data_IF_148856896076
#
_entry.id   IF_148856896076
#
_cell.length_a   1.000
_cell.length_b   1.000
_cell.length_c   1.000
_cell.angle_alpha   90.00
_cell.angle_beta   90.00
_cell.angle_gamma   90.00
#
_symmetry.space_group_name_H-M   'P 1'
#
loop_
_entity.id
_entity.type
_entity.pdbx_description
1 polymer ?
#
# COMPACT_ATOMS: atom_id res chain seq x y z
N UNK A 1 6.47 -54.90 -47.95
CA UNK A 1 4.86 -55.35 -46.63
C UNK A 1 5.55 -54.97 -45.67
N UNK A 2 5.05 -54.67 -44.66
CA UNK A 2 4.80 -54.39 -43.73
C UNK A 2 5.20 -53.50 -42.44
N UNK A 3 4.01 -52.28 -42.47
CA UNK A 3 4.32 -51.28 -41.72
C UNK A 3 4.16 -51.16 -40.22
N UNK A 4 4.89 -51.21 -39.11
CA UNK A 4 4.41 -51.09 -37.74
C UNK A 4 4.87 -49.54 -37.32
N UNK A 5 4.18 -48.35 -37.33
CA UNK A 5 3.78 -47.42 -37.22
C UNK A 5 3.63 -47.55 -35.25
N UNK A 6 4.69 -47.49 -34.39
CA UNK A 6 4.77 -47.31 -32.85
C UNK A 6 5.05 -46.01 -32.72
N UNK A 7 3.46 -45.67 -32.49
CA UNK A 7 3.34 -43.78 -32.13
C UNK A 7 3.21 -44.54 -30.46
N UNK A 8 4.03 -44.18 -29.87
CA UNK A 8 4.25 -43.63 -28.31
C UNK A 8 3.51 -42.09 -28.38
N UNK A 9 2.34 -42.47 -27.87
CA UNK A 9 1.78 -41.50 -27.03
C UNK A 9 2.55 -41.03 -25.66
N UNK A 10 3.12 -39.87 -25.92
CA UNK A 10 3.92 -39.43 -24.44
C UNK A 10 2.23 -38.46 -24.11
N UNK A 11 1.40 -38.63 -22.80
CA UNK A 11 0.48 -38.16 -21.92
C UNK A 11 1.34 -37.58 -21.02
N UNK A 12 1.80 -36.06 -21.94
CA UNK A 12 2.29 -35.03 -20.68
C UNK A 12 1.21 -34.56 -19.78
N UNK A 13 1.10 -35.30 -18.77
CA UNK A 13 0.32 -34.67 -17.72
C UNK A 13 0.77 -33.34 -17.50
N UNK A 14 0.44 -32.00 -17.89
CA UNK A 14 0.93 -30.63 -17.15
C UNK A 14 -0.24 -30.77 -16.04
N UNK A 15 -0.03 -31.03 -15.42
CA UNK A 15 -0.48 -30.65 -13.59
C UNK A 15 -0.17 -28.84 -13.78
N UNK A 16 -1.55 -28.68 -14.42
CA UNK A 16 -1.14 -26.79 -14.27
C UNK A 16 -1.27 -26.67 -12.34
N UNK A 17 -0.31 -26.33 -12.09
CA UNK A 17 -0.03 -25.33 -11.13
C UNK A 17 -1.04 -23.98 -10.94
N UNK A 18 -2.41 -24.30 -10.71
CA UNK A 18 -2.79 -22.81 -10.53
C UNK A 18 -2.35 -22.15 -9.66
N UNK A 19 -1.26 -21.00 -9.92
CA UNK A 19 -1.02 -20.12 -8.84
C UNK A 19 -2.13 -19.33 -8.61
N UNK A 20 -2.86 -19.12 -7.39
CA UNK A 20 -4.07 -18.11 -7.03
C UNK A 20 -2.74 -17.22 -6.61
N UNK A 21 -2.70 -16.03 -7.90
CA UNK A 21 -2.27 -15.12 -7.49
C UNK A 21 -3.28 -14.43 -6.65
N UNK A 22 -2.85 -14.17 -5.44
CA UNK A 22 -3.55 -13.32 -4.65
C UNK A 22 -3.32 -12.00 -5.35
N UNK A 23 -4.00 -11.04 -6.48
CA UNK A 23 -3.46 -9.81 -6.05
C UNK A 23 -3.88 -8.83 -4.90
N UNK A 24 -3.25 -8.55 -4.05
CA UNK A 24 -2.73 -7.47 -2.98
C UNK A 24 -3.20 -6.29 -3.73
N UNK A 25 -4.97 -6.39 -3.97
CA UNK A 25 -5.14 -4.86 -3.93
C UNK A 25 -5.07 -4.18 -2.64
N UNK A 26 -3.76 -3.47 -2.77
CA UNK A 26 -3.64 -2.51 -1.39
C UNK A 26 -4.49 -1.30 -1.31
N UNK A 27 -5.67 -1.86 -0.05
CA UNK A 27 -6.26 -1.08 0.12
C UNK A 27 -5.92 0.33 0.82
N UNK A 28 -5.34 1.35 -0.08
CA UNK A 28 -4.76 2.25 0.68
C UNK A 28 -6.40 3.25 1.54
N UNK A 29 -5.89 3.66 2.96
CA UNK A 29 -6.94 4.10 3.60
C UNK A 29 -7.37 5.59 3.34
N UNK A 30 -8.15 5.90 2.90
CA UNK A 30 -8.67 7.16 2.89
C UNK A 30 -8.93 8.02 3.91
N UNK A 31 -9.15 8.77 4.43
CA UNK A 31 -10.06 9.53 5.47
C UNK A 31 -11.78 9.32 5.25
N UNK A 32 -12.86 9.27 5.62
CA UNK A 32 -13.65 9.56 5.99
C UNK A 32 -14.01 9.52 7.40
N UNK A 33 -14.81 11.01 7.66
CA UNK A 33 -15.15 10.75 9.41
C UNK A 33 -16.07 11.28 9.66
N UNK A 34 -17.03 10.42 10.33
CA UNK A 34 -18.20 11.17 10.93
C UNK A 34 -18.04 12.21 12.00
N UNK A 35 -18.32 13.37 12.09
CA UNK A 35 -18.90 14.46 12.89
C UNK A 35 -17.59 15.64 13.26
N UNK A 36 -17.93 16.71 12.58
CA UNK A 36 -17.51 18.57 13.27
C UNK A 36 -15.88 18.76 12.97
N UNK A 37 -15.90 19.06 12.18
CA UNK A 37 -14.99 20.83 11.36
C UNK A 37 -15.11 20.11 10.19
N UNK A 38 -15.85 21.41 9.50
CA UNK A 38 -16.07 21.59 7.49
C UNK A 38 -14.37 21.84 7.32
N UNK A 39 -13.65 21.05 7.09
CA UNK A 39 -12.83 21.29 5.82
C UNK A 39 -13.50 19.83 4.81
N UNK A 40 -12.99 20.85 3.53
CA UNK A 40 -13.51 20.27 2.15
C UNK A 40 -12.79 18.71 2.26
N UNK A 41 -13.73 17.72 1.47
CA UNK A 41 -13.66 16.10 1.50
C UNK A 41 -12.71 16.28 0.37
N UNK A 42 -11.49 15.71 1.04
CA UNK A 42 -10.61 15.48 0.06
C UNK A 42 -10.22 14.07 0.26
N UNK A 43 -10.46 12.54 -0.56
CA UNK A 43 -10.60 11.24 -0.25
C UNK A 43 -9.12 11.00 -1.19
N UNK A 44 -8.03 11.65 0.00
CA UNK A 44 -6.46 11.55 -0.37
C UNK A 44 -6.22 10.03 0.36
N UNK A 45 -5.00 9.61 0.00
CA UNK A 45 -4.46 9.17 0.65
C UNK A 45 -3.50 9.45 1.88
N UNK A 46 -3.24 8.58 2.45
CA UNK A 46 -2.11 9.27 4.08
C UNK A 46 -1.55 8.16 4.53
N UNK A 47 -0.13 8.60 5.04
CA UNK A 47 0.30 8.07 5.95
C UNK A 47 0.08 8.15 7.66
N UNK A 48 0.10 6.87 8.05
CA UNK A 48 -0.82 6.62 9.44
C UNK A 48 0.71 6.53 10.13
N UNK A 49 0.72 7.12 11.00
CA UNK A 49 1.83 7.62 12.64
C UNK A 49 1.27 7.67 13.55
N UNK A 50 2.11 6.89 14.46
CA UNK A 50 1.21 7.15 15.82
C UNK A 50 2.12 7.99 16.79
N UNK A 51 1.17 8.45 17.51
CA UNK A 51 1.91 9.46 18.90
C UNK A 51 1.51 10.43 17.86
N UNK A 52 1.60 11.42 19.29
CA UNK A 52 1.45 12.91 19.19
C UNK A 52 2.60 13.71 18.11
N UNK A 53 2.31 14.58 17.15
CA UNK A 53 3.50 15.74 16.72
C UNK A 53 2.14 16.56 16.05
N UNK A 54 3.04 17.64 16.89
CA UNK A 54 2.17 19.17 16.93
C UNK A 54 2.57 20.05 15.00
N UNK A 55 3.21 19.32 14.28
CA UNK A 55 3.33 19.57 12.87
C UNK A 55 2.36 19.57 11.85
N UNK A 56 2.78 20.44 11.43
CA UNK A 56 1.43 21.08 10.22
C UNK A 56 2.12 20.02 8.71
N UNK A 57 1.24 19.10 8.39
CA UNK A 57 1.81 18.83 6.92
C UNK A 57 1.02 19.34 5.83
N UNK A 58 0.90 20.31 5.95
CA UNK A 58 -0.03 20.55 4.45
C UNK A 58 0.44 21.26 3.26
N UNK A 59 1.64 21.92 3.20
CA UNK A 59 2.77 21.98 2.04
C UNK A 59 3.27 20.67 1.97
N UNK A 60 3.26 19.66 2.59
CA UNK A 60 3.54 18.03 2.00
C UNK A 60 2.52 17.43 1.46
N UNK A 61 1.38 17.95 1.48
CA UNK A 61 -0.20 17.57 1.45
C UNK A 61 -0.26 18.17 -0.10
N UNK A 62 -0.10 19.38 0.28
CA UNK A 62 -0.41 20.27 -1.13
C UNK A 62 0.71 19.87 -2.46
N UNK A 63 1.68 19.46 -1.87
CA UNK A 63 2.67 18.77 -3.53
C UNK A 63 2.38 17.77 -3.77
N UNK A 64 2.36 16.31 -2.65
CA UNK A 64 2.41 15.07 -2.73
C UNK A 64 0.68 14.61 -3.02
N UNK A 65 -0.12 15.58 -3.03
CA UNK A 65 -1.57 14.74 -2.64
C UNK A 65 -1.34 13.74 -1.57
N UNK A 66 -1.09 13.89 -0.94
CA UNK A 66 -0.91 12.35 0.02
C UNK A 66 -0.66 13.37 1.82
N UNK A 67 -1.97 12.81 2.31
CA UNK A 67 -1.53 13.39 3.73
C UNK A 67 -1.03 12.78 4.82
N UNK A 68 -0.97 12.86 6.43
CA UNK A 68 -0.33 12.10 7.48
C UNK A 68 -1.86 12.20 8.50
N UNK A 69 -2.00 10.97 8.98
CA UNK A 69 -3.11 10.86 9.97
C UNK A 69 -2.02 10.37 11.19
N UNK A 70 -2.64 11.24 12.18
CA UNK A 70 -2.08 10.82 13.46
C UNK A 70 -2.93 10.22 14.05
N UNK A 71 -2.72 8.71 14.83
CA UNK A 71 -3.38 7.92 15.24
C UNK A 71 -2.90 7.76 16.98
N UNK A 72 -3.74 7.54 18.21
CA UNK A 72 -3.25 7.22 19.16
C UNK A 72 -2.26 6.28 19.28
N UNK A 73 -1.25 6.10 20.70
CA UNK A 73 -0.27 5.27 20.65
C UNK A 73 -0.56 4.00 21.30
N UNK A 74 -1.99 3.57 22.15
CA UNK A 74 -2.12 2.17 21.88
C UNK A 74 -2.53 1.69 20.31
N UNK A 75 -0.84 0.55 20.04
CA UNK A 75 -1.27 -0.22 18.93
C UNK A 75 -1.43 -1.61 19.11
N UNK A 76 -2.55 -2.00 18.52
CA UNK A 76 -2.77 -3.47 18.35
C UNK A 76 -1.80 -4.09 17.37
N UNK A 77 -1.11 -5.54 17.17
CA UNK A 77 -0.96 -6.17 15.83
C UNK A 77 -1.55 -6.27 15.06
N UNK A 78 -2.70 -5.95 15.02
CA UNK A 78 -3.55 -5.42 13.93
C UNK A 78 -3.19 -4.40 12.85
N UNK A 79 -3.32 -3.19 14.14
CA UNK A 79 -3.41 -2.10 13.42
C UNK A 79 -1.69 -1.61 13.40
N UNK A 80 -1.12 -1.88 13.81
CA UNK A 80 0.86 -1.89 13.52
C UNK A 80 0.35 -2.69 11.99
N UNK A 81 -0.03 -3.91 11.81
CA UNK A 81 0.09 -4.34 10.56
C UNK A 81 -0.44 -3.75 9.67
N UNK A 82 -1.71 -2.92 9.42
CA UNK A 82 -2.46 -2.24 8.59
C UNK A 82 -1.86 -0.27 8.69
N UNK A 83 -1.27 -0.01 9.74
CA UNK A 83 -0.28 1.26 9.43
C UNK A 83 1.04 0.89 8.34
N UNK A 84 1.46 -0.17 8.71
CA UNK A 84 2.77 -0.68 7.64
C UNK A 84 2.12 -0.76 6.42
N UNK A 85 1.41 -1.70 6.37
CA UNK A 85 0.76 -2.11 4.75
C UNK A 85 0.47 -0.75 4.23
N UNK A 86 -0.15 -0.04 4.44
CA UNK A 86 -0.74 1.27 4.07
C UNK A 86 0.52 2.16 3.44
N UNK A 87 1.56 2.67 4.64
CA UNK A 87 2.19 3.10 4.87
C UNK A 87 3.34 3.04 3.20
N UNK A 88 3.78 1.64 3.42
CA UNK A 88 4.50 0.95 2.65
C UNK A 88 4.02 1.30 0.90
N UNK A 89 2.42 1.07 0.89
CA UNK A 89 1.43 1.14 -0.28
C UNK A 89 2.25 2.77 -0.93
N UNK A 90 2.09 4.11 -0.01
CA UNK A 90 2.19 5.19 -0.26
C UNK A 90 3.17 5.83 -0.78
N UNK A 91 4.50 5.02 0.02
CA UNK A 91 5.80 5.08 -0.15
C UNK A 91 6.03 4.62 -1.75
N UNK A 92 5.32 3.44 -1.69
CA UNK A 92 6.05 3.25 -3.30
C UNK A 92 5.29 3.88 -4.38
N UNK A 93 4.42 4.53 -4.03
CA UNK A 93 3.40 5.71 -5.07
C UNK A 93 4.32 6.56 -4.91
N UNK A 94 4.90 7.27 -4.00
CA UNK A 94 5.05 8.34 -4.01
C UNK A 94 6.79 8.31 -4.60
N UNK A 95 7.66 7.04 -4.27
CA UNK A 95 9.17 6.42 -4.76
C UNK A 95 8.84 6.46 -6.06
N UNK A 96 7.45 5.76 -6.82
CA UNK A 96 7.56 5.65 -8.77
C UNK A 96 7.69 7.08 -9.19
N UNK A 97 6.18 7.83 -8.34
CA UNK A 97 6.42 9.27 -9.19
C UNK A 97 7.42 10.28 -8.63
N UNK A 98 8.05 10.19 -7.65
CA UNK A 98 8.71 11.46 -7.53
C UNK A 98 10.34 11.38 -6.57
N UNK A 99 10.63 9.76 -7.40
CA UNK A 99 11.87 9.91 -5.80
C UNK A 99 11.97 9.34 -4.85
N UNK A 100 13.38 9.61 -4.69
CA UNK A 100 13.69 9.78 -3.01
C UNK A 100 13.09 10.88 -1.56
N UNK A 101 12.56 11.77 -3.13
CA UNK A 101 12.86 13.61 -2.68
C UNK A 101 11.14 13.45 -1.44
N UNK A 102 10.63 13.12 -1.85
CA UNK A 102 9.36 13.18 -0.91
C UNK A 102 10.01 12.82 1.00
N UNK A 103 10.87 11.81 0.97
CA UNK A 103 11.23 11.10 1.90
C UNK A 103 12.07 12.92 3.21
N UNK A 104 13.08 13.71 2.21
CA UNK A 104 13.09 14.71 3.21
C UNK A 104 12.02 15.70 3.28
N UNK A 105 11.03 16.26 2.40
CA UNK A 105 10.10 16.55 2.59
C UNK A 105 8.92 16.77 4.04
N UNK A 106 8.97 15.26 3.57
CA UNK A 106 7.82 14.64 4.97
C UNK A 106 8.72 15.14 6.20
N UNK A 107 10.25 14.71 6.52
CA UNK A 107 10.86 15.23 7.68
C UNK A 107 10.64 14.35 8.62
N UNK A 108 10.34 13.06 8.74
CA UNK A 108 10.06 11.69 9.36
C UNK A 108 9.62 10.45 8.72
N UNK A 109 10.66 9.33 9.22
CA UNK A 109 10.39 7.97 8.19
C UNK A 109 8.85 7.72 9.04
N UNK A 110 7.68 7.03 8.39
CA UNK A 110 6.59 6.96 8.73
C UNK A 110 6.77 5.44 9.71
N UNK A 111 6.02 5.42 10.34
CA UNK A 111 5.76 4.01 10.94
C UNK A 111 5.47 2.79 9.71
N UNK A 112 6.56 1.77 10.38
CA UNK A 112 6.90 0.64 8.62
C UNK A 112 7.63 0.59 7.72
N UNK A 113 7.92 1.72 7.62
CA UNK A 113 9.06 2.01 6.56
C UNK A 113 10.43 1.97 7.21
#
# INVERSE_FOLDING_TARGET
MKNYKLFLFITFSFSGFISAQKTNEIVVLTQQKGKKHEIKEENIPHFIQFGLLSKSHEEFKKKYQTGVVYQNCVISPEISKQASENNLAIAKILTEKYGNAWKNDLGFIPYGL
#
